data_IF_106897281460
#
_entry.id   IF_106897281460
#
_cell.length_a   1.000
_cell.length_b   1.000
_cell.length_c   1.000
_cell.angle_alpha   90.00
_cell.angle_beta   90.00
_cell.angle_gamma   90.00
#
_symmetry.space_group_name_H-M   'P 1'
#
loop_
_entity.id
_entity.type
_entity.pdbx_description
1 polymer ?
#
# COMPACT_ATOMS: atom_id res chain seq x y z
N UNK A 1 4.24 16.76 -4.17
CA UNK A 1 4.56 16.86 -3.11
C UNK A 1 3.00 16.67 -2.63
N UNK A 2 3.26 15.53 -1.58
CA UNK A 2 1.95 15.55 -0.94
C UNK A 2 1.72 16.05 0.16
N UNK A 3 0.44 16.96 0.71
CA UNK A 3 0.48 17.27 2.10
C UNK A 3 -0.78 17.27 2.91
N UNK A 4 -0.71 16.67 3.86
CA UNK A 4 -1.95 16.16 4.80
C UNK A 4 -1.82 17.14 6.06
N UNK A 5 -2.90 17.71 7.02
CA UNK A 5 -3.06 18.24 7.80
C UNK A 5 -4.14 17.51 8.84
N UNK A 6 -3.37 17.22 10.39
CA UNK A 6 -3.91 16.74 11.49
C UNK A 6 -3.43 17.27 12.14
N UNK A 7 -4.73 17.45 13.32
CA UNK A 7 -4.33 18.55 14.45
C UNK A 7 -3.64 17.23 15.49
N UNK A 8 -3.04 17.47 16.22
CA UNK A 8 -1.87 16.93 17.25
C UNK A 8 -2.91 16.01 17.88
N UNK A 9 -4.22 16.26 18.24
CA UNK A 9 -4.69 15.33 19.20
C UNK A 9 -5.64 14.37 18.10
N UNK A 10 -5.61 14.51 17.16
CA UNK A 10 -6.01 13.52 16.09
C UNK A 10 -4.69 12.40 15.91
N UNK A 11 -3.48 12.68 16.01
CA UNK A 11 -2.33 12.09 15.94
C UNK A 11 -2.18 11.02 16.95
N UNK A 12 -2.15 11.86 18.27
CA UNK A 12 -2.09 11.31 19.60
C UNK A 12 -3.22 10.52 20.59
N UNK A 13 -3.92 11.05 20.29
CA UNK A 13 -5.60 10.44 21.39
C UNK A 13 -5.85 9.20 20.13
N UNK A 14 -5.49 7.96 19.76
CA UNK A 14 -5.97 7.00 19.17
C UNK A 14 -6.27 6.19 20.49
N UNK A 15 -7.26 5.67 20.26
CA UNK A 15 -7.52 4.40 21.24
C UNK A 15 -7.09 3.34 20.24
N UNK A 16 -7.23 3.00 19.71
CA UNK A 16 -7.16 1.63 18.23
C UNK A 16 -5.19 2.10 17.74
N UNK A 17 -5.00 0.95 16.64
CA UNK A 17 -4.15 1.25 15.75
C UNK A 17 -4.24 2.58 14.99
N UNK A 18 -3.83 3.41 14.71
CA UNK A 18 -3.17 4.62 14.31
C UNK A 18 -2.38 4.56 13.01
N UNK A 19 -2.24 4.54 11.83
CA UNK A 19 -1.37 4.26 10.54
C UNK A 19 -0.55 5.45 10.43
N UNK A 20 -1.15 6.48 10.91
CA UNK A 20 -0.61 7.82 10.60
C UNK A 20 0.46 8.09 11.90
N UNK A 21 0.13 7.71 12.94
CA UNK A 21 1.14 7.45 14.60
C UNK A 21 2.47 6.49 14.18
N UNK A 22 2.09 5.41 13.47
CA UNK A 22 2.74 4.39 13.25
C UNK A 22 4.18 4.99 12.36
N UNK A 23 3.83 5.77 10.97
CA UNK A 23 4.56 6.23 10.62
C UNK A 23 5.40 7.36 10.89
N UNK A 24 4.68 8.05 11.64
CA UNK A 24 5.42 9.15 12.57
C UNK A 24 6.74 8.75 13.03
N UNK A 25 5.74 7.40 13.95
CA UNK A 25 7.19 6.98 14.96
C UNK A 25 8.22 6.16 14.42
N UNK A 26 8.35 5.73 13.32
CA UNK A 26 9.03 5.23 12.01
C UNK A 26 9.59 5.47 11.50
N UNK A 27 8.96 6.53 10.72
CA UNK A 27 9.67 7.08 9.35
C UNK A 27 9.26 8.48 9.35
N UNK A 28 9.39 9.08 10.14
CA UNK A 28 9.17 10.60 10.00
C UNK A 28 10.75 11.37 10.62
N UNK A 29 10.79 12.75 10.82
CA UNK A 29 11.42 13.17 11.76
C UNK A 29 10.96 15.03 11.66
N UNK A 30 10.99 15.27 13.11
CA UNK A 30 10.44 16.37 13.31
C UNK A 30 11.17 17.67 12.43
N UNK A 31 10.43 18.17 11.91
CA UNK A 31 11.35 19.63 11.42
C UNK A 31 10.94 20.92 12.35
N UNK A 32 10.02 21.05 12.78
CA UNK A 32 9.63 22.22 13.14
C UNK A 32 9.07 21.83 14.70
N UNK A 33 9.09 22.90 15.94
CA UNK A 33 8.11 22.46 16.82
C UNK A 33 8.18 21.38 18.10
N UNK A 34 7.50 21.06 18.58
CA UNK A 34 7.37 19.78 19.73
C UNK A 34 7.76 18.83 18.54
N UNK A 35 8.39 17.78 19.10
CA UNK A 35 8.58 16.45 18.57
C UNK A 35 7.04 14.91 18.74
N UNK A 36 6.11 15.42 18.31
CA UNK A 36 4.99 14.42 18.90
C UNK A 36 5.13 12.58 18.79
N UNK A 37 6.54 12.61 18.75
CA UNK A 37 6.70 11.02 18.49
C UNK A 37 7.11 11.03 20.20
N UNK A 38 7.12 12.29 20.73
CA UNK A 38 7.24 11.50 22.34
C UNK A 38 5.78 11.53 23.01
N UNK A 39 4.84 11.63 22.17
CA UNK A 39 3.42 11.37 23.08
C UNK A 39 2.92 10.03 22.15
N UNK A 40 3.37 9.76 21.17
CA UNK A 40 3.04 8.59 20.75
C UNK A 40 3.23 7.13 21.44
N UNK A 41 2.31 5.86 21.04
CA UNK A 41 2.84 4.83 21.39
C UNK A 41 3.96 4.02 20.86
N UNK A 42 4.42 3.01 21.48
CA UNK A 42 5.83 2.39 20.59
C UNK A 42 4.75 1.33 20.01
N UNK A 43 5.45 1.60 18.55
CA UNK A 43 4.37 0.47 17.45
C UNK A 43 5.50 -0.37 17.10
N UNK A 44 5.15 -1.62 16.79
CA UNK A 44 6.00 -2.73 16.26
C UNK A 44 4.83 -3.35 14.46
N UNK A 45 5.49 -3.77 13.88
CA UNK A 45 5.30 -4.08 12.90
C UNK A 45 4.16 -5.56 13.48
N UNK A 46 2.84 -5.43 12.53
CA UNK A 46 1.31 -6.68 13.66
C UNK A 46 0.92 -6.23 12.36
N UNK A 47 -0.28 -7.37 12.85
CA UNK A 47 -1.68 -7.13 11.79
C UNK A 47 -2.61 -6.08 11.81
N UNK A 48 -2.54 -5.09 11.93
CA UNK A 48 -3.18 -4.09 11.68
C UNK A 48 -2.52 -3.51 10.92
N UNK A 49 -1.46 -3.14 10.58
CA UNK A 49 -0.34 -2.93 9.36
C UNK A 49 -0.85 -3.80 8.07
N UNK A 50 -1.26 -5.24 8.54
CA UNK A 50 -1.77 -6.11 7.76
C UNK A 50 -3.36 -5.28 6.87
N UNK A 51 -4.06 -5.24 7.97
CA UNK A 51 -5.06 -5.12 7.72
C UNK A 51 -5.27 -3.37 7.22
N UNK A 52 -4.74 -2.42 7.10
CA UNK A 52 -4.45 -1.01 6.75
C UNK A 52 -4.08 -1.26 4.89
N UNK A 53 -3.41 -1.97 4.73
CA UNK A 53 -3.05 -1.65 3.12
C UNK A 53 -3.88 -3.01 2.38
N UNK A 54 -4.52 -4.08 3.08
CA UNK A 54 -5.48 -5.02 2.52
C UNK A 54 -6.80 -4.42 2.31
N UNK A 55 -7.46 -3.72 3.36
CA UNK A 55 -8.82 -3.76 3.69
C UNK A 55 -9.92 -3.07 2.55
N UNK A 56 -9.41 -2.49 1.72
CA UNK A 56 -9.51 -1.41 0.65
C UNK A 56 -8.92 -1.70 -0.70
N UNK A 57 -8.25 -2.51 -0.75
CA UNK A 57 -7.71 -2.86 -1.75
C UNK A 57 -8.61 -3.43 -3.42
N UNK A 58 -9.57 -3.83 -2.87
CA UNK A 58 -10.68 -4.54 -3.91
C UNK A 58 -11.26 -2.99 -4.53
N UNK A 59 -11.65 -2.15 -3.31
CA UNK A 59 -12.10 -0.98 -3.73
C UNK A 59 -11.66 -0.05 -4.77
N UNK A 60 -10.06 0.15 -4.07
CA UNK A 60 -8.98 0.51 -4.84
C UNK A 60 -9.23 0.32 -6.29
N UNK A 61 -8.68 -0.80 -6.24
CA UNK A 61 -8.69 -1.44 -8.01
C UNK A 61 -10.01 -1.18 -8.51
N UNK A 62 -11.65 -1.19 -8.26
CA UNK A 62 -12.74 -1.13 -8.42
C UNK A 62 -12.85 0.23 -8.95
N UNK A 63 -12.01 1.06 -8.45
CA UNK A 63 -12.35 2.65 -8.25
C UNK A 63 -11.00 3.00 -9.64
N UNK A 64 -9.91 2.56 -10.05
CA UNK A 64 -9.23 2.31 -10.85
C UNK A 64 -9.85 1.61 -12.01
N UNK A 65 -10.08 0.56 -12.00
CA UNK A 65 -11.54 0.81 -12.96
C UNK A 65 -12.24 1.59 -13.76
N UNK A 66 -13.29 2.41 -13.14
CA UNK A 66 -14.09 3.41 -13.21
C UNK A 66 -13.23 4.61 -13.88
N UNK A 67 -12.28 5.29 -12.75
CA UNK A 67 -10.80 6.05 -13.33
C UNK A 67 -10.42 5.95 -14.66
N UNK A 68 -10.09 4.33 -15.11
CA UNK A 68 -9.23 4.75 -16.35
C UNK A 68 -10.48 4.11 -17.32
N UNK A 69 -11.85 3.88 -17.39
CA UNK A 69 -12.52 3.94 -18.24
C UNK A 69 -13.27 5.15 -18.63
N UNK A 70 -13.29 6.04 -17.59
CA UNK A 70 -13.59 7.86 -18.11
C UNK A 70 -12.93 8.69 -18.29
N UNK A 71 -11.43 8.10 -18.21
CA UNK A 71 -10.80 9.58 -18.10
C UNK A 71 -10.23 9.72 -19.86
N UNK A 72 -9.50 10.61 -20.27
CA UNK A 72 -9.00 11.25 -21.76
C UNK A 72 -7.77 11.60 -21.62
N UNK A 73 -7.91 11.83 -20.31
CA UNK A 73 -6.01 12.75 -20.05
C UNK A 73 -5.27 11.64 -19.88
N UNK A 74 -4.00 12.09 -20.58
CA UNK A 74 -2.75 10.93 -20.80
C UNK A 74 -2.44 11.06 -19.54
N UNK A 75 -1.89 12.39 -19.12
CA UNK A 75 -0.76 12.60 -17.72
C UNK A 75 -2.10 11.94 -16.22
N UNK A 76 -3.15 11.92 -16.32
CA UNK A 76 -4.11 11.29 -15.41
C UNK A 76 -3.72 9.84 -15.45
N UNK A 77 -3.68 8.80 -16.54
CA UNK A 77 -3.65 7.53 -16.89
C UNK A 77 -2.10 6.99 -16.02
N UNK A 78 -0.84 8.08 -16.69
CA UNK A 78 0.13 7.87 -15.92
C UNK A 78 0.05 7.80 -14.18
N UNK A 79 -0.49 9.02 -13.79
CA UNK A 79 -0.73 9.37 -12.37
C UNK A 79 -1.49 8.15 -11.75
N UNK A 80 -2.93 7.88 -12.38
CA UNK A 80 -3.49 6.53 -11.94
C UNK A 80 -2.75 5.30 -12.03
N UNK A 81 -1.96 4.88 -13.08
CA UNK A 81 -1.33 3.77 -13.64
C UNK A 81 0.18 3.76 -12.32
N UNK A 82 0.54 4.84 -12.01
CA UNK A 82 1.46 5.01 -10.98
C UNK A 82 1.12 4.61 -9.56
N UNK A 83 -0.07 5.63 -9.06
CA UNK A 83 -1.06 5.27 -8.12
C UNK A 83 -1.13 4.10 -7.54
N UNK A 84 -1.94 3.12 -8.57
CA UNK A 84 -2.47 1.69 -8.18
C UNK A 84 -1.47 0.55 -8.34
N UNK A 85 -0.26 0.97 -8.80
CA UNK A 85 0.77 -0.29 -8.64
C UNK A 85 1.48 -0.46 -7.69
N UNK A 86 1.80 1.25 -6.89
CA UNK A 86 2.06 1.65 -5.66
C UNK A 86 1.09 0.58 -4.24
N UNK A 87 0.04 0.50 -4.46
CA UNK A 87 -0.91 -0.26 -4.04
C UNK A 87 -0.77 -1.60 -4.21
N UNK A 88 -0.71 -1.85 -5.31
CA UNK A 88 -0.52 -3.71 -5.38
C UNK A 88 1.02 -4.09 -4.75
N UNK A 89 1.87 -3.21 -4.88
CA UNK A 89 3.52 -3.47 -4.35
C UNK A 89 2.96 -3.59 -2.85
N UNK A 90 2.74 -2.67 -2.37
CA UNK A 90 2.50 -2.25 -0.80
C UNK A 90 1.33 -3.72 0.04
N UNK A 91 0.42 -4.05 -0.76
CA UNK A 91 -0.37 -5.37 -0.69
C UNK A 91 0.13 -6.44 -0.67
N UNK A 92 0.76 -6.58 -1.84
CA UNK A 92 1.85 -7.51 -1.48
C UNK A 92 2.78 -7.85 -0.21
N UNK A 93 3.29 -6.57 -0.48
CA UNK A 93 4.05 -6.60 1.54
C UNK A 93 3.81 -6.73 2.31
N UNK A 94 2.33 -6.38 2.91
CA UNK A 94 1.75 -6.72 3.65
C UNK A 94 1.04 -8.22 4.09
N UNK A 95 1.30 -9.04 2.97
CA UNK A 95 0.85 -10.52 3.07
C UNK A 95 2.18 -11.43 3.10
N UNK A 96 3.46 -10.36 3.41
CA UNK A 96 4.49 -10.78 3.97
C UNK A 96 4.67 -10.83 5.40
N UNK A 97 3.53 -9.89 6.00
CA UNK A 97 4.09 -9.32 7.27
C UNK A 97 4.06 -10.34 8.62
N UNK A 98 3.05 -11.41 8.53
CA UNK A 98 2.94 -12.69 9.43
C UNK A 98 4.24 -13.39 9.34
N UNK A 99 4.95 -13.61 8.27
CA UNK A 99 6.13 -14.65 8.28
C UNK A 99 7.14 -13.53 8.52
N UNK A 100 7.50 -12.30 8.54
CA UNK A 100 9.37 -11.92 8.31
C UNK A 100 8.68 -10.89 9.41
N UNK A 101 7.44 -10.47 9.57
CA UNK A 101 7.93 -9.45 10.75
C UNK A 101 8.24 -7.91 10.67
N UNK A 102 8.51 -7.42 9.20
CA UNK A 102 9.14 -6.76 8.46
C UNK A 102 8.15 -5.63 7.79
N UNK A 103 8.53 -4.21 7.91
CA UNK A 103 7.93 -3.48 6.70
C UNK A 103 8.71 -2.26 6.53
N UNK A 104 8.53 -1.81 5.33
CA UNK A 104 9.21 -0.91 4.37
C UNK A 104 8.26 0.15 3.68
N UNK A 105 8.90 1.13 3.81
CA UNK A 105 8.01 2.35 2.54
C UNK A 105 8.49 2.01 1.59
N UNK A 106 10.02 1.63 1.02
CA UNK A 106 10.46 1.23 -0.24
C UNK A 106 10.06 0.06 -0.79
N UNK A 107 9.39 0.35 -2.19
CA UNK A 107 8.90 -0.38 -2.96
C UNK A 107 9.99 -1.75 -3.44
N UNK A 108 11.27 -1.49 -3.44
CA UNK A 108 11.90 -2.65 -3.74
C UNK A 108 12.03 -3.67 -2.94
N UNK A 109 12.48 -3.23 -1.80
CA UNK A 109 12.05 -4.06 -0.39
C UNK A 109 10.47 -5.00 -0.18
N UNK A 110 10.22 -3.85 -0.60
CA UNK A 110 8.83 -4.84 -0.42
C UNK A 110 8.24 -5.82 -1.60
N UNK A 111 8.71 -5.70 -2.66
CA UNK A 111 8.82 -6.78 -4.13
C UNK A 111 9.90 -7.65 -3.45
N UNK A 112 10.96 -7.47 -2.77
CA UNK A 112 11.84 -8.82 -2.90
C UNK A 112 11.26 -9.59 -1.45
N UNK A 113 10.69 -8.92 0.00
CA UNK A 113 9.88 -9.77 0.69
C UNK A 113 8.86 -10.63 -0.08
N UNK A 114 8.06 -9.86 -0.87
CA UNK A 114 6.95 -10.55 -1.18
C UNK A 114 7.55 -11.74 -2.58
N UNK A 115 8.72 -11.29 -3.40
CA UNK A 115 9.18 -12.38 -3.94
C UNK A 115 9.38 -13.86 -3.41
N UNK A 116 10.04 -13.53 -2.67
CA UNK A 116 11.29 -14.98 -1.42
C UNK A 116 9.62 -15.65 -0.74
N UNK A 117 8.19 -15.17 -0.94
CA UNK A 117 7.33 -15.69 -0.53
C UNK A 117 6.21 -16.81 -1.76
N UNK A 118 6.05 -15.69 -2.38
CA UNK A 118 5.40 -16.09 -3.83
C UNK A 118 6.03 -15.58 -4.99
N UNK A 119 7.17 -16.58 -5.29
CA UNK A 119 8.15 -17.31 -6.71
C UNK A 119 7.34 -16.85 -7.50
N UNK A 120 6.20 -17.49 -7.84
CA UNK A 120 5.42 -17.93 -8.97
C UNK A 120 4.78 -16.51 -9.35
N UNK A 121 4.44 -15.57 -8.53
CA UNK A 121 4.15 -14.50 -8.74
C UNK A 121 5.09 -13.69 -8.69
N UNK A 122 6.71 -13.62 -9.16
CA UNK A 122 7.64 -12.78 -9.04
C UNK A 122 7.38 -11.78 -10.04
N UNK A 123 7.24 -12.50 -11.46
CA UNK A 123 7.18 -11.61 -13.01
C UNK A 123 6.16 -10.76 -12.47
N UNK A 124 5.13 -10.74 -12.01
CA UNK A 124 3.92 -9.37 -11.83
C UNK A 124 4.30 -8.77 -11.14
N UNK A 125 4.88 -8.96 -9.92
CA UNK A 125 4.81 -8.09 -9.09
C UNK A 125 6.12 -7.09 -9.72
N UNK A 126 7.36 -7.40 -9.99
CA UNK A 126 8.09 -6.53 -11.00
C UNK A 126 7.71 -6.24 -11.66
N UNK A 127 6.38 -6.53 -12.69
CA UNK A 127 5.77 -5.26 -13.57
C UNK A 127 4.80 -4.46 -13.20
N UNK A 128 4.48 -4.71 -11.88
CA UNK A 128 3.96 -3.89 -11.33
C UNK A 128 5.05 -2.63 -10.43
N UNK A 129 6.25 -3.12 -10.12
CA UNK A 129 6.96 -1.84 -9.18
C UNK A 129 7.66 -1.46 -10.86
N UNK A 130 8.01 -1.98 -11.90
CA UNK A 130 8.56 -1.16 -13.03
C UNK A 130 7.15 -0.41 -13.26
N UNK A 131 5.83 -0.34 -13.48
CA UNK A 131 5.31 0.96 -13.38
C UNK A 131 4.76 1.85 -12.38
N UNK A 132 5.07 1.29 -11.14
CA UNK A 132 5.29 2.44 -10.30
C UNK A 132 7.11 3.63 -10.95
N UNK A 133 7.79 2.85 -11.61
CA UNK A 133 9.18 3.79 -12.29
C UNK A 133 8.15 4.49 -13.41
N UNK A 134 8.16 3.49 -14.23
CA UNK A 134 7.70 3.98 -15.75
C UNK A 134 6.45 3.37 -15.87
N UNK A 135 5.74 4.59 -15.46
CA UNK A 135 4.15 4.39 -15.71
C UNK A 135 3.22 4.24 -17.34
N UNK A 136 2.52 3.63 -17.77
CA UNK A 136 2.22 2.77 -18.96
C UNK A 136 1.03 3.77 -19.34
N UNK A 137 0.77 4.19 -20.44
CA UNK A 137 -0.52 5.10 -20.89
C UNK A 137 -1.61 4.10 -21.70
N UNK A 138 -1.26 2.85 -21.95
CA UNK A 138 -1.96 1.50 -22.07
C UNK A 138 -3.06 1.09 -21.05
N UNK A 139 -4.34 1.97 -21.38
CA UNK A 139 -5.55 1.58 -20.51
C UNK A 139 -5.99 -0.13 -20.32
N UNK A 140 -5.50 -0.55 -22.00
CA UNK A 140 -6.39 -2.04 -22.03
C UNK A 140 -5.13 -2.89 -21.33
N UNK A 141 -3.79 -2.45 -21.38
CA UNK A 141 -3.28 -3.14 -21.12
C UNK A 141 -2.76 -3.18 -18.97
N UNK A 142 -3.19 -1.84 -18.23
CA UNK A 142 -3.50 -1.46 -17.13
C UNK A 142 -4.75 -2.70 -16.60
N UNK A 143 -5.85 -2.38 -16.94
CA UNK A 143 -7.05 -3.27 -17.00
C UNK A 143 -6.64 -4.64 -17.10
N UNK A 144 -6.12 -5.03 -18.00
CA UNK A 144 -5.48 -6.44 -18.02
C UNK A 144 -4.94 -6.95 -16.91
N UNK A 145 -3.77 -6.18 -16.90
CA UNK A 145 -3.12 -6.47 -15.27
C UNK A 145 -3.57 -6.47 -13.93
N UNK A 146 -4.86 -5.91 -13.65
CA UNK A 146 -5.83 -5.23 -12.56
C UNK A 146 -6.99 -6.85 -12.59
N UNK A 147 -6.81 -6.94 -13.71
CA UNK A 147 -8.43 -8.08 -13.83
C UNK A 147 -7.38 -9.49 -13.59
N UNK A 148 -6.10 -9.82 -13.67
CA UNK A 148 -5.18 -11.15 -13.62
C UNK A 148 -4.85 -11.32 -11.93
N UNK A 149 -3.78 -10.03 -12.05
CA UNK A 149 -2.68 -10.14 -11.42
C UNK A 149 -3.44 -9.23 -9.74
N UNK A 150 -4.24 -8.23 -10.45
CA UNK A 150 -4.93 -7.61 -8.99
C UNK A 150 -6.10 -8.56 -8.50
N UNK A 151 -6.91 -9.09 -9.46
CA UNK A 151 -7.77 -10.19 -8.67
C UNK A 151 -7.16 -11.56 -7.72
N UNK A 152 -6.37 -12.03 -8.47
CA UNK A 152 -5.07 -12.72 -7.42
C UNK A 152 -4.41 -11.97 -6.27
N UNK A 153 -4.11 -11.02 -6.23
CA UNK A 153 -3.78 -10.18 -5.46
C UNK A 153 -4.92 -10.26 -3.87
N UNK A 154 -6.65 -9.67 -4.62
CA UNK A 154 -7.54 -9.61 -3.92
C UNK A 154 -7.80 -10.69 -3.16
N UNK A 155 -7.73 -11.60 -3.67
CA UNK A 155 -8.05 -13.69 -3.22
C UNK A 155 -7.44 -13.54 -2.14
N UNK A 156 -5.63 -13.46 -2.25
CA UNK A 156 -4.63 -13.37 -1.39
C UNK A 156 -4.98 -12.45 0.35
N UNK A 157 -5.57 -10.93 -0.23
CA UNK A 157 -6.38 -10.24 0.52
C UNK A 157 -7.07 -10.68 1.57
N UNK A 158 -8.25 -11.24 0.53
CA UNK A 158 -9.11 -11.26 1.61
C UNK A 158 -9.32 -12.63 2.58
N UNK A 159 -8.33 -13.86 1.86
CA UNK A 159 -7.71 -14.54 2.81
C UNK A 159 -7.16 -14.32 3.78
N UNK A 160 -6.30 -13.61 3.71
CA UNK A 160 -5.62 -12.67 4.76
C UNK A 160 -6.69 -12.34 5.94
N UNK A 161 -7.14 -11.33 5.57
CA UNK A 161 -7.99 -10.69 6.15
C UNK A 161 -8.84 -11.56 7.15
N UNK A 162 -9.46 -12.50 6.67
CA UNK A 162 -10.25 -13.85 7.40
C UNK A 162 -9.67 -14.52 8.89
N UNK A 163 -8.50 -14.48 8.99
CA UNK A 163 -7.21 -14.70 9.47
C UNK A 163 -7.03 -13.66 10.54
N UNK A 164 -7.40 -12.37 10.32
CA UNK A 164 -6.93 -11.45 11.24
C UNK A 164 -7.98 -11.10 12.50
N UNK A 165 -7.57 -11.04 13.87
CA UNK A 165 -8.29 -10.82 14.86
C UNK A 165 -7.45 -9.40 14.98
N UNK A 166 -8.67 -8.09 15.18
CA UNK A 166 -8.21 -6.69 15.75
C UNK A 166 -9.65 -6.79 16.39
#
# INVERSE_FOLDING_TARGET
MELSFYSEKEVINSEDFSFIGFMIQTHSVCILGEDVKLYLPKYKVSQEIVYEHLIHLRKQIEQTHEELIHNKDVDDIEDCCRWIMKIVVRAGLALTIDREGLYSRDLYPAYELFSKHFPEQEKNMRKALQYVIEPIKDIEEILSFLDTFGDWLIEKAEDSLKNIQI
#
